data_IF_509324738850
#
_entry.id   IF_509324738850
#
_cell.length_a   1.000
_cell.length_b   1.000
_cell.length_c   1.000
_cell.angle_alpha   90.00
_cell.angle_beta   90.00
_cell.angle_gamma   90.00
#
_symmetry.space_group_name_H-M   'P 1'
#
loop_
_entity.id
_entity.type
_entity.pdbx_description
1 polymer ?
#
# COMPACT_ATOMS: atom_id res chain seq x y z
N UNK A 1 -2.97 -11.65 10.86
CA UNK A 1 -4.26 -9.96 11.30
C UNK A 1 -4.52 -9.20 9.65
N UNK A 2 -3.75 -9.09 8.52
CA UNK A 2 -3.82 -8.46 7.42
C UNK A 2 -4.58 -9.29 6.63
N UNK A 3 -3.99 -10.71 6.76
CA UNK A 3 -4.66 -11.93 5.51
C UNK A 3 -5.82 -12.26 6.03
N UNK A 4 -5.87 -12.10 7.45
CA UNK A 4 -7.40 -11.89 8.12
C UNK A 4 -8.74 -11.39 7.66
N UNK A 5 -7.97 -9.87 7.82
CA UNK A 5 -8.78 -8.77 7.08
C UNK A 5 -8.79 -8.92 5.53
N UNK A 6 -7.62 -9.18 4.80
CA UNK A 6 -8.00 -9.29 3.30
C UNK A 6 -9.18 -10.64 3.01
N UNK A 7 -8.72 -11.68 3.51
CA UNK A 7 -10.19 -12.59 3.62
C UNK A 7 -12.11 -12.15 4.10
N UNK A 8 -11.99 -11.24 4.71
CA UNK A 8 -13.02 -10.92 5.40
C UNK A 8 -13.42 -9.12 4.47
N UNK A 9 -12.82 -8.90 3.76
CA UNK A 9 -12.68 -7.49 2.99
C UNK A 9 -11.35 -7.31 2.16
N UNK A 10 -11.38 -8.19 1.19
CA UNK A 10 -10.19 -7.45 0.54
C UNK A 10 -10.33 -5.83 0.04
N UNK A 11 -11.38 -5.53 -0.29
CA UNK A 11 -11.93 -3.96 -1.35
C UNK A 11 -11.83 -3.27 -0.70
N UNK A 12 -11.73 -3.05 0.92
CA UNK A 12 -11.63 -2.51 2.17
C UNK A 12 -10.22 -2.33 2.24
N UNK A 13 -9.51 -3.12 2.04
CA UNK A 13 -7.90 -2.85 2.20
C UNK A 13 -7.00 -2.16 1.24
N UNK A 14 -7.71 -2.72 0.15
CA UNK A 14 -7.38 -1.86 -1.34
C UNK A 14 -7.86 -0.48 -2.27
N UNK A 15 -9.19 -0.49 -1.32
CA UNK A 15 -8.91 1.12 -1.34
C UNK A 15 -8.82 1.95 -0.59
N UNK A 16 -8.06 1.34 0.83
CA UNK A 16 -7.60 2.34 1.25
C UNK A 16 -8.61 2.87 2.91
N UNK A 17 -10.06 2.34 2.33
CA UNK A 17 -11.12 3.14 3.32
C UNK A 17 -11.07 3.68 4.68
N UNK A 18 -9.78 2.47 5.64
CA UNK A 18 -9.35 2.26 7.21
C UNK A 18 -8.33 3.54 6.50
N UNK A 19 -8.22 4.51 5.99
CA UNK A 19 -7.26 5.47 6.21
C UNK A 19 -8.01 6.80 6.01
N UNK A 20 -7.46 8.01 6.21
CA UNK A 20 -8.06 9.37 5.89
C UNK A 20 -7.81 9.90 4.42
N UNK A 21 -7.88 10.88 3.92
CA UNK A 21 -8.27 10.78 2.61
C UNK A 21 -6.29 11.16 1.96
N UNK A 22 -5.94 11.90 2.75
CA UNK A 22 -4.63 12.18 2.62
C UNK A 22 -3.81 11.02 2.46
N UNK A 23 -4.07 10.43 3.73
CA UNK A 23 -3.26 8.54 4.26
C UNK A 23 -3.09 7.87 2.96
N UNK A 24 -4.14 7.99 2.29
CA UNK A 24 -4.76 6.94 1.13
C UNK A 24 -3.63 7.30 -0.14
N UNK A 25 -3.33 7.95 -0.28
CA UNK A 25 -2.09 8.77 -1.19
C UNK A 25 -0.88 8.09 -0.97
N UNK A 26 -0.56 7.51 -0.03
CA UNK A 26 0.71 6.94 -0.10
C UNK A 26 0.22 5.37 -0.11
N UNK A 27 -0.99 4.71 0.07
CA UNK A 27 -1.09 3.29 -0.10
C UNK A 27 -0.46 2.53 -1.20
N UNK A 28 -0.21 1.66 -1.04
CA UNK A 28 -0.37 0.45 -2.36
C UNK A 28 -0.02 -0.94 -2.11
N UNK A 29 -1.39 -1.58 -2.34
CA UNK A 29 -1.90 -2.76 -2.17
C UNK A 29 -1.85 -2.65 -0.64
N UNK A 30 -2.60 -2.33 0.01
CA UNK A 30 -3.22 -2.15 1.30
C UNK A 30 -1.84 -1.82 2.41
N UNK A 31 -0.99 -1.14 2.06
CA UNK A 31 0.38 -0.58 2.81
C UNK A 31 0.92 0.32 2.10
N UNK A 32 1.96 0.73 2.83
CA UNK A 32 3.11 1.40 2.23
C UNK A 32 3.97 0.69 1.24
N UNK A 33 4.71 1.34 0.47
CA UNK A 33 5.53 1.15 -0.82
C UNK A 33 6.74 0.49 0.46
N UNK A 34 7.48 -0.36 0.27
CA UNK A 34 8.74 -1.03 1.06
C UNK A 34 10.31 0.18 1.03
N UNK A 35 10.21 0.25 -0.45
CA UNK A 35 10.99 1.28 -1.19
C UNK A 35 11.02 2.58 -0.78
N UNK A 36 9.96 3.05 -0.89
CA UNK A 36 9.52 4.24 -0.17
C UNK A 36 10.01 4.24 1.65
N UNK A 37 9.65 3.34 1.59
CA UNK A 37 9.61 2.93 3.49
C UNK A 37 11.73 3.38 3.80
N UNK A 38 12.42 2.50 3.06
CA UNK A 38 13.51 2.56 2.63
C UNK A 38 14.31 3.56 2.71
N UNK A 39 13.55 4.73 1.70
CA UNK A 39 14.36 6.02 1.29
C UNK A 39 14.22 6.94 2.42
N UNK A 40 13.24 6.71 3.60
CA UNK A 40 12.87 7.90 4.70
C UNK A 40 13.70 7.41 5.59
N UNK A 41 13.56 6.20 5.51
CA UNK A 41 14.61 5.65 7.10
C UNK A 41 16.00 5.43 7.26
N UNK A 42 16.58 5.10 5.61
CA UNK A 42 18.16 5.28 5.40
C UNK A 42 18.81 6.55 5.64
N UNK A 43 18.01 8.07 5.66
CA UNK A 43 18.95 9.14 5.57
C UNK A 43 19.23 9.16 7.00
N UNK A 44 18.45 8.38 8.24
CA UNK A 44 17.99 9.25 9.22
C UNK A 44 19.00 7.99 10.50
N UNK A 45 19.89 7.05 10.01
CA UNK A 45 20.92 5.69 10.27
C UNK A 45 22.22 6.00 10.40
N UNK A 46 22.56 7.76 10.53
CA UNK A 46 24.05 8.31 10.62
C UNK A 46 24.75 7.62 11.85
N UNK A 47 25.53 7.88 11.79
CA UNK A 47 26.65 6.96 10.22
C UNK A 47 26.57 5.40 9.75
N UNK A 48 26.28 5.24 8.57
CA UNK A 48 26.23 3.42 7.92
C UNK A 48 27.76 3.58 7.40
N UNK A 49 27.85 1.98 6.99
CA UNK A 49 29.26 1.97 6.55
C UNK A 49 29.17 1.56 5.18
N UNK A 50 30.28 1.79 4.35
CA UNK A 50 29.89 1.74 2.87
C UNK A 50 29.58 0.33 2.62
N UNK A 51 29.71 -0.67 3.16
CA UNK A 51 29.14 -1.96 2.89
C UNK A 51 27.41 -1.96 3.44
N UNK A 52 27.34 -1.31 4.60
CA UNK A 52 25.65 -1.15 5.38
C UNK A 52 24.53 0.13 3.63
N UNK A 53 25.31 0.91 2.94
CA UNK A 53 25.23 1.75 1.97
C UNK A 53 24.65 1.25 0.87
N UNK A 54 25.93 0.03 -0.14
CA UNK A 54 25.46 -0.82 -0.73
C UNK A 54 24.40 -1.69 -0.62
N UNK A 55 24.29 -2.04 0.55
CA UNK A 55 23.18 -3.06 1.03
C UNK A 55 21.85 -2.96 0.90
N UNK A 56 21.80 -1.76 1.32
CA UNK A 56 20.43 -0.76 1.87
C UNK A 56 19.94 -0.72 0.12
N UNK A 57 20.78 -0.18 -0.82
CA UNK A 57 20.51 0.48 -1.88
C UNK A 57 19.97 -1.03 -2.86
N UNK A 58 21.10 -1.73 -2.64
CA UNK A 58 20.13 -3.10 -3.72
C UNK A 58 19.11 -3.23 -2.75
N UNK A 59 18.98 -3.60 -1.80
CA UNK A 59 17.54 -3.96 -1.08
C UNK A 59 16.37 -3.13 -1.74
N UNK A 60 16.94 -1.60 -1.48
CA UNK A 60 15.54 -1.10 -2.08
C UNK A 60 15.70 -1.31 -3.40
N UNK A 61 16.32 -1.38 -4.59
CA UNK A 61 16.30 -1.82 -5.99
C UNK A 61 15.66 -2.87 -5.91
N UNK A 62 16.23 -4.35 -5.30
CA UNK A 62 14.91 -5.56 -5.45
C UNK A 62 13.20 -5.50 -4.81
N UNK A 63 13.66 -4.26 -4.10
CA UNK A 63 12.24 -4.24 -3.18
C UNK A 63 11.01 -3.14 -4.17
N UNK A 64 11.62 -2.58 -5.00
CA UNK A 64 11.36 -1.72 -6.09
C UNK A 64 10.58 -2.81 -7.36
N UNK A 65 11.70 -3.33 -7.28
CA UNK A 65 11.35 -4.28 -8.85
C UNK A 65 10.10 -5.26 -8.53
N UNK A 66 10.33 -5.85 -7.36
CA UNK A 66 9.14 -6.60 -6.74
C UNK A 66 7.51 -5.84 -6.45
N UNK A 67 8.14 -4.70 -6.09
CA UNK A 67 6.69 -3.71 -6.47
C UNK A 67 5.73 -3.56 -7.48
N UNK A 68 6.83 -3.38 -8.62
CA UNK A 68 6.37 -2.86 -9.85
C UNK A 68 6.00 -4.25 -10.54
N UNK A 69 6.45 -5.11 -10.10
CA UNK A 69 5.99 -6.63 -11.18
C UNK A 69 4.49 -7.07 -10.24
N UNK A 70 4.54 -6.45 -8.94
CA UNK A 70 2.75 -6.76 -8.14
C UNK A 70 1.82 -5.54 -8.63
N UNK A 71 2.34 -4.69 -8.86
CA UNK A 71 1.55 -3.13 -9.32
C UNK A 71 0.76 -3.70 -10.61
N UNK A 72 2.14 -4.29 -11.51
CA UNK A 72 1.84 -4.92 -13.16
C UNK A 72 0.55 -5.78 -13.35
N UNK A 73 0.92 -6.85 -12.28
CA UNK A 73 -0.17 -7.98 -12.08
C UNK A 73 -1.40 -7.34 -11.55
N UNK A 74 -1.46 -6.65 -10.50
CA UNK A 74 -2.51 -5.70 -10.35
C UNK A 74 -3.51 -5.33 -11.25
N UNK A 75 -2.48 -4.64 -12.19
CA UNK A 75 -3.42 -3.59 -12.89
C UNK A 75 -3.83 -4.76 -13.95
N UNK A 76 -3.18 -5.53 -14.72
CA UNK A 76 -3.74 -6.86 -15.40
C UNK A 76 -5.18 -7.42 -15.15
N UNK A 77 -4.89 -7.78 -13.64
CA UNK A 77 -5.75 -8.43 -13.28
C UNK A 77 -6.93 -7.77 -13.05
N UNK A 78 -7.05 -6.16 -12.72
CA UNK A 78 -8.34 -4.94 -12.67
C UNK A 78 -8.73 -5.02 -14.22
N UNK A 79 -8.09 -4.51 -15.15
CA UNK A 79 -8.25 -4.77 -16.84
C UNK A 79 -8.76 -6.11 -17.11
N UNK A 80 -8.32 -6.96 -16.45
CA UNK A 80 -9.66 -8.41 -16.66
C UNK A 80 -11.01 -8.77 -16.24
N UNK A 81 -10.93 -7.79 -15.24
CA UNK A 81 -12.34 -7.35 -14.71
C UNK A 81 -13.23 -6.70 -15.73
N UNK A 82 -12.57 -5.07 -16.26
CA UNK A 82 -13.50 -4.83 -17.07
C UNK A 82 -14.19 -5.11 -18.00
N UNK A 83 -12.93 -6.32 -18.42
CA UNK A 83 -13.16 -7.31 -20.04
C UNK A 83 -14.42 -7.78 -20.31
N UNK A 84 -14.70 -8.49 -18.61
CA UNK A 84 -15.59 -9.55 -17.86
C UNK A 84 -17.14 -8.94 -17.88
N UNK A 85 -17.08 -7.60 -17.61
CA UNK A 85 -18.56 -7.08 -17.60
C UNK A 85 -19.66 -7.32 -18.86
N UNK A 86 -19.89 -8.25 -18.60
CA UNK A 86 -21.25 -8.45 -19.88
C UNK A 86 -21.69 -6.52 -20.55
N UNK A 87 -21.66 -6.63 -21.83
CA UNK A 87 -22.63 -5.44 -22.64
C UNK A 87 -23.69 -5.09 -22.49
N UNK A 88 -24.71 -6.76 -22.20
CA UNK A 88 -25.89 -6.76 -22.40
C UNK A 88 -26.28 -6.99 -21.16
N UNK A 89 -27.14 -6.15 -20.62
CA UNK A 89 -27.55 -5.64 -19.14
C UNK A 89 -29.28 -7.33 -19.01
N UNK A 90 -29.56 -7.31 -20.21
CA UNK A 90 -30.86 -7.79 -20.50
C UNK A 90 -31.07 -9.44 -20.65
N UNK A 91 -29.07 -10.44 -20.47
CA UNK A 91 -29.06 -11.57 -19.82
C UNK A 91 -29.33 -12.16 -18.72
N UNK A 92 -31.03 -12.24 -18.47
CA UNK A 92 -31.47 -13.13 -17.16
C UNK A 92 -31.32 -14.45 -17.31
N UNK A 93 -30.46 -15.15 -16.66
CA UNK A 93 -29.67 -15.99 -16.71
C UNK A 93 -28.11 -16.06 -15.80
N UNK A 94 -27.29 -14.93 -16.20
CA UNK A 94 -25.86 -15.19 -15.65
C UNK A 94 -25.79 -15.35 -14.15
N UNK A 95 -26.60 -14.69 -13.27
CA UNK A 95 -26.08 -14.24 -11.55
C UNK A 95 -25.20 -15.35 -11.28
N UNK A 96 -25.73 -16.46 -11.12
CA UNK A 96 -24.55 -17.27 -10.47
C UNK A 96 -23.50 -17.57 -11.27
N UNK A 97 -22.82 -17.29 -12.75
CA UNK A 97 -21.70 -17.51 -13.13
C UNK A 97 -21.21 -16.26 -12.73
N UNK A 98 -21.61 -14.77 -12.70
CA UNK A 98 -20.82 -13.82 -11.90
C UNK A 98 -20.60 -13.75 -11.30
N UNK A 99 -21.66 -14.20 -9.51
CA UNK A 99 -21.06 -14.05 -8.36
C UNK A 99 -19.46 -15.15 -8.55
N UNK A 100 -19.79 -16.57 -9.25
CA UNK A 100 -18.40 -17.27 -9.20
C UNK A 100 -17.09 -16.80 -9.82
N UNK A 101 -17.63 -15.79 -10.55
CA UNK A 101 -16.52 -14.78 -11.12
C UNK A 101 -15.81 -14.14 -10.20
N UNK A 102 -16.99 -13.53 -9.72
CA UNK A 102 -16.32 -11.95 -8.38
C UNK A 102 -15.47 -12.55 -7.50
N UNK A 103 -16.24 -13.91 -7.14
CA UNK A 103 -15.28 -14.25 -6.17
C UNK A 103 -13.80 -14.89 -5.92
N UNK A 104 -13.94 -15.46 -7.43
CA UNK A 104 -12.16 -16.20 -7.62
C UNK A 104 -11.60 -15.07 -7.79
N UNK A 105 -11.98 -13.79 -8.54
CA UNK A 105 -11.83 -12.32 -8.45
C UNK A 105 -11.32 -11.57 -7.17
N UNK A 106 -11.61 -11.79 -6.58
CA UNK A 106 -11.21 -11.79 -5.02
C UNK A 106 -10.25 -12.00 -4.10
N UNK A 107 -10.41 -13.61 -4.49
CA UNK A 107 -9.50 -14.37 -4.03
C UNK A 107 -8.34 -13.82 -4.59
N UNK A 108 -8.07 -13.76 -6.06
CA UNK A 108 -6.52 -12.97 -6.69
C UNK A 108 -6.49 -11.69 -6.11
N UNK A 109 -7.50 -10.71 -5.94
CA UNK A 109 -6.67 -9.56 -5.10
C UNK A 109 -6.28 -10.29 -3.57
N UNK A 110 -6.83 -11.18 -2.93
CA UNK A 110 -6.26 -11.14 -1.42
C UNK A 110 -4.95 -11.85 -1.63
N UNK A 111 -4.57 -12.64 -2.80
CA UNK A 111 -3.28 -12.93 -2.81
C UNK A 111 -2.25 -11.96 -3.38
N UNK A 112 -2.80 -10.49 -3.74
CA UNK A 112 -1.98 -9.77 -4.50
C UNK A 112 -1.61 -9.01 -2.88
N UNK A 113 -2.58 -9.05 -1.91
CA UNK A 113 -2.79 -8.26 -0.48
C UNK A 113 -1.29 -9.26 0.03
N UNK A 114 -1.62 -10.32 -0.10
CA UNK A 114 -0.66 -11.10 1.29
C UNK A 114 0.83 -11.30 0.06
N UNK A 115 0.77 -11.15 -0.98
CA UNK A 115 1.91 -11.36 -1.67
C UNK A 115 2.85 -9.50 -0.91
N UNK A 116 1.90 -8.21 -1.07
CA UNK A 116 2.65 -7.17 -1.35
C UNK A 116 3.30 -6.50 0.53
N UNK A 117 2.30 -7.80 1.50
CA UNK A 117 2.20 -7.69 2.58
C UNK A 117 3.50 -8.77 3.21
N UNK A 118 3.84 -9.66 2.42
CA UNK A 118 5.06 -10.21 2.52
C UNK A 118 6.52 -9.40 2.19
N UNK A 119 6.17 -9.11 1.15
CA UNK A 119 7.28 -8.02 0.64
C UNK A 119 7.91 -6.92 1.41
N UNK A 120 7.10 -6.50 2.06
CA UNK A 120 7.22 -5.55 3.58
C UNK A 120 7.87 -5.99 4.20
N UNK A 121 7.02 -7.29 4.71
CA UNK A 121 8.29 -8.13 6.06
C UNK A 121 9.54 -8.18 5.77
N UNK A 122 9.52 -8.43 4.84
CA UNK A 122 11.17 -9.12 4.06
C UNK A 122 11.95 -8.25 3.87
N UNK A 123 11.49 -6.84 3.47
CA UNK A 123 11.76 -5.93 3.73
C UNK A 123 12.37 -5.32 4.70
N UNK A 124 11.72 -5.54 5.76
CA UNK A 124 12.18 -4.53 7.14
C UNK A 124 13.21 -6.13 8.00
N UNK A 125 13.11 -7.15 7.75
CA UNK A 125 14.22 -8.03 8.38
C UNK A 125 15.60 -8.19 7.44
N UNK A 126 15.51 -8.21 6.35
CA UNK A 126 16.09 -7.46 5.77
C UNK A 126 17.08 -6.27 6.06
N UNK A 127 16.51 -5.28 6.25
CA UNK A 127 17.06 -4.39 6.54
C UNK A 127 17.84 -4.57 7.94
N UNK A 128 17.07 -5.14 9.22
CA UNK A 128 17.46 -5.11 9.73
C UNK A 128 18.53 -6.18 10.05
N UNK A 129 19.04 -6.84 9.27
CA UNK A 129 20.11 -7.63 9.55
C UNK A 129 21.14 -7.13 8.40
N UNK A 130 20.75 -5.94 7.62
CA UNK A 130 22.31 -5.10 7.60
C UNK A 130 22.69 -4.06 8.77
N UNK A 131 21.57 -3.79 9.53
CA UNK A 131 22.04 -3.29 10.36
C UNK A 131 21.79 -3.57 11.62
N UNK A 132 22.98 -2.51 12.90
CA UNK A 132 23.15 -2.40 14.07
C UNK A 132 21.83 -2.73 14.53
N UNK A 133 21.75 -3.25 16.03
CA UNK A 133 20.62 -3.04 16.90
C UNK A 133 20.55 -1.88 17.00
N UNK A 134 21.21 -0.31 17.23
CA UNK A 134 21.18 0.52 17.67
C UNK A 134 20.50 1.08 16.32
N UNK A 135 21.11 0.95 15.36
CA UNK A 135 20.43 1.86 13.98
C UNK A 135 19.03 1.30 13.86
N UNK A 136 19.02 -0.26 13.79
CA UNK A 136 17.73 -0.59 14.01
C UNK A 136 16.27 0.03 14.52
N UNK A 137 16.81 -0.17 16.09
CA UNK A 137 16.02 0.91 17.01
C UNK A 137 15.69 2.20 16.08
N UNK A 138 16.83 3.47 15.53
CA UNK A 138 16.59 4.75 15.24
C UNK A 138 15.85 4.53 13.77
N UNK A 139 16.57 3.55 13.27
CA UNK A 139 14.61 3.30 11.76
C UNK A 139 13.70 3.02 12.16
N UNK A 140 13.26 2.14 13.36
CA UNK A 140 12.14 1.76 14.30
C UNK A 140 11.22 2.95 14.25
N UNK A 141 12.12 4.15 15.15
CA UNK A 141 11.82 5.59 15.33
C UNK A 141 11.23 6.48 14.27
N UNK A 142 12.55 6.38 13.60
CA UNK A 142 11.96 7.05 12.27
C UNK A 142 10.76 7.27 11.38
N UNK A 143 10.65 5.47 11.40
CA UNK A 143 9.16 5.28 10.72
C UNK A 143 8.30 5.06 11.74
N UNK A 144 8.17 5.11 12.93
CA UNK A 144 6.83 5.90 13.75
C UNK A 144 7.11 7.27 13.50
N UNK A 145 7.86 8.14 13.38
CA UNK A 145 8.07 9.62 13.37
C UNK A 145 7.37 10.25 11.89
N UNK A 146 7.27 9.38 10.93
CA UNK A 146 7.38 9.23 9.46
C UNK A 146 5.69 9.73 9.52
N UNK A 147 4.87 8.09 10.21
CA UNK A 147 3.57 7.57 9.98
C UNK A 147 2.95 8.76 10.99
N UNK A 148 3.22 9.24 11.82
CA UNK A 148 2.76 10.08 13.19
C UNK A 148 2.76 11.78 11.93
N UNK A 149 3.50 12.11 11.67
CA UNK A 149 3.78 13.31 10.91
C UNK A 149 2.47 12.95 9.83
N UNK A 150 2.39 11.72 9.36
CA UNK A 150 1.29 11.87 8.21
C UNK A 150 -0.26 11.75 8.22
N UNK A 151 -0.09 11.08 9.22
CA UNK A 151 -1.48 11.19 10.41
C UNK A 151 -1.66 13.05 10.74
N UNK A 152 -0.82 13.68 11.26
CA UNK A 152 -1.07 14.95 11.75
C UNK A 152 -1.04 15.94 10.97
N UNK A 153 -0.83 15.39 9.48
CA UNK A 153 -1.30 16.24 7.97
C UNK A 153 -2.97 15.89 7.73
N UNK A 154 -2.93 14.64 7.88
CA UNK A 154 -4.32 14.32 7.48
C UNK A 154 -5.67 14.65 8.31
N UNK A 155 -4.93 15.28 9.78
CA UNK A 155 -5.74 15.89 10.33
C UNK A 155 -5.91 17.30 9.93
N UNK A 156 -4.88 18.18 10.14
CA UNK A 156 -5.03 19.53 9.81
C UNK A 156 -6.02 19.54 8.35
N UNK A 157 -5.52 18.50 7.09
CA UNK A 157 -6.40 19.02 5.84
C UNK A 157 -8.29 18.45 6.15
N UNK A 158 -8.11 17.46 7.07
CA UNK A 158 -9.95 17.39 7.51
C UNK A 158 -10.28 18.85 8.04
N UNK A 159 -9.53 19.18 9.11
CA UNK A 159 -9.94 20.60 9.82
C UNK A 159 -10.00 21.54 9.09
N UNK A 160 -9.35 21.70 7.76
CA UNK A 160 -9.29 22.88 7.24
C UNK A 160 -10.48 22.74 6.10
N UNK A 161 -11.00 21.40 5.38
CA UNK A 161 -12.40 21.02 5.20
C UNK A 161 -13.55 21.22 6.36
N UNK A 162 -13.52 20.92 7.04
CA UNK A 162 -14.74 21.75 7.93
C UNK A 162 -14.91 22.66 8.44
N UNK A 163 -14.31 23.88 8.59
CA UNK A 163 -14.08 25.06 8.62
C UNK A 163 -14.92 25.83 7.59
N UNK A 164 -16.30 26.40 8.16
CA UNK A 164 -17.49 26.67 7.21
C UNK A 164 -17.10 28.47 6.80
N UNK A 165 -15.87 28.50 6.81
CA UNK A 165 -14.92 30.22 6.37
C UNK A 165 -14.66 29.70 4.69
N UNK A 166 -14.18 28.81 4.31
CA UNK A 166 -14.02 28.43 2.73
C UNK A 166 -15.25 28.28 1.92
N UNK A 167 -14.95 29.36 1.06
CA UNK A 167 -16.60 29.45 0.08
C UNK A 167 -16.38 28.39 -1.11
N UNK A 168 -16.66 27.37 -0.93
CA UNK A 168 -17.06 25.99 -1.90
C UNK A 168 -17.56 27.28 -3.22
N UNK A 169 -16.60 27.63 -4.07
CA UNK A 169 -16.83 28.30 -5.85
C UNK A 169 -17.49 26.87 -6.43
N UNK A 170 -18.65 26.97 -6.36
CA UNK A 170 -19.59 25.91 -6.96
C UNK A 170 -19.57 27.21 -8.22
N UNK A 171 -19.26 26.83 -9.36
CA UNK A 171 -18.79 27.79 -10.56
C UNK A 171 -18.94 26.49 -11.76
N UNK A 172 -20.01 25.90 -12.25
CA UNK A 172 -20.65 26.03 -13.52
C UNK A 172 -20.25 24.53 -13.91
#
# INVERSE_FOLDING_TARGET
>A
MKAEAAKADVFYLISGAWKASVERLFLWIGGSRPSQLLNIIAPQLEPLTDQQIVSINNLRLSSQQAEDALSLGLDKLQQSLVHNIPSDPLAVGHYGFEIAAAMEKGEALERFVNQADHLRQQALIHMSRILTTAQAAKGLLAMGEYFHRLRTLSSLWTARSCDPSFPTQLSN
#
